data_IF_693714667133
#
_entry.id   IF_693714667133
#
_cell.length_a   1.000
_cell.length_b   1.000
_cell.length_c   1.000
_cell.angle_alpha   90.00
_cell.angle_beta   90.00
_cell.angle_gamma   90.00
#
_symmetry.space_group_name_H-M   'P 1'
#
loop_
_entity.id
_entity.type
_entity.pdbx_description
1 polymer ?
#
# COMPACT_ATOMS: atom_id res chain seq x y z
N UNK A 1 18.84 37.17 8.60
CA UNK A 1 18.72 35.84 9.68
C UNK A 1 18.01 34.82 8.56
N UNK A 2 18.56 33.67 8.51
CA UNK A 2 17.99 33.02 7.36
C UNK A 2 16.58 32.38 8.16
N UNK A 3 15.31 32.90 6.72
CA UNK A 3 14.18 32.11 7.12
C UNK A 3 14.41 30.77 7.26
N UNK A 4 14.07 29.99 7.90
CA UNK A 4 14.32 28.17 7.89
C UNK A 4 12.79 28.09 7.82
N UNK A 5 12.53 27.49 6.51
CA UNK A 5 11.11 26.72 6.42
C UNK A 5 11.46 25.48 7.23
N UNK A 6 10.33 25.49 8.41
CA UNK A 6 9.88 24.68 9.23
C UNK A 6 8.50 23.92 9.04
N UNK A 7 7.96 24.10 8.35
CA UNK A 7 6.40 23.34 7.86
C UNK A 7 6.32 22.92 6.16
N UNK A 8 6.72 21.60 6.20
CA UNK A 8 5.97 21.35 4.48
C UNK A 8 4.47 21.39 4.29
N UNK A 9 4.34 22.12 3.51
CA UNK A 9 3.49 22.66 2.95
C UNK A 9 2.26 21.23 1.83
N UNK A 10 0.77 21.26 2.29
CA UNK A 10 0.26 20.44 2.31
C UNK A 10 -0.39 20.79 -0.12
N UNK A 11 1.00 20.47 -0.56
CA UNK A 11 1.30 21.40 -2.51
C UNK A 11 0.33 20.51 -3.15
N UNK A 12 -0.75 19.42 -2.93
CA UNK A 12 -1.43 18.54 -3.46
C UNK A 12 -2.87 19.07 -2.89
N UNK A 13 -2.95 19.42 -1.97
CA UNK A 13 -4.72 19.80 -1.73
C UNK A 13 -5.12 20.38 -2.51
N UNK A 14 -6.28 20.20 -2.70
CA UNK A 14 -7.34 20.94 -3.79
C UNK A 14 -6.78 20.44 -5.54
N UNK A 15 -6.04 19.33 -5.60
CA UNK A 15 -6.17 18.45 -6.80
C UNK A 15 -6.40 17.19 -6.43
N UNK A 16 -5.31 16.34 -5.86
CA UNK A 16 -5.30 15.37 -5.41
C UNK A 16 -6.29 14.60 -4.52
N UNK A 17 -6.47 15.56 -3.27
CA UNK A 17 -7.94 15.72 -2.52
C UNK A 17 -8.53 16.80 -2.25
N UNK A 18 -9.89 16.96 -1.32
CA UNK A 18 -10.19 18.36 -1.37
C UNK A 18 -9.27 19.25 -0.35
N UNK A 19 -9.26 20.45 -0.78
CA UNK A 19 -8.34 21.26 -0.14
C UNK A 19 -9.45 21.72 1.36
N UNK A 20 -10.65 21.64 1.46
CA UNK A 20 -11.15 22.11 2.56
C UNK A 20 -11.55 21.21 3.57
N UNK A 21 -10.58 21.25 4.77
CA UNK A 21 -10.97 20.70 5.91
C UNK A 21 -11.83 19.77 6.22
N UNK A 22 -13.37 20.72 6.55
CA UNK A 22 -14.49 20.20 6.91
C UNK A 22 -14.88 19.38 5.81
N UNK A 23 -14.57 19.63 4.64
CA UNK A 23 -15.17 18.69 3.66
C UNK A 23 -14.61 17.16 3.53
N UNK A 24 -13.01 17.21 3.31
CA UNK A 24 -12.08 16.37 3.83
C UNK A 24 -12.43 15.29 4.68
N UNK A 25 -12.86 15.63 5.96
CA UNK A 25 -13.32 14.84 7.23
C UNK A 25 -14.58 14.41 6.90
N UNK A 26 -15.54 14.95 6.38
CA UNK A 26 -16.94 14.63 6.11
C UNK A 26 -16.33 13.08 5.00
N UNK A 27 -15.73 13.55 4.11
CA UNK A 27 -15.31 12.07 2.94
C UNK A 27 -14.77 11.18 3.67
N UNK A 28 -13.58 11.50 4.55
CA UNK A 28 -12.72 10.07 5.03
C UNK A 28 -13.44 9.26 5.91
N UNK A 29 -14.26 10.41 7.23
CA UNK A 29 -15.53 9.75 7.99
C UNK A 29 -16.15 8.64 7.06
N UNK A 30 -16.95 9.36 5.88
CA UNK A 30 -17.91 8.49 5.49
C UNK A 30 -17.60 7.35 4.84
N UNK A 31 -16.19 7.06 4.24
CA UNK A 31 -15.58 5.87 3.57
C UNK A 31 -15.05 5.15 4.85
N UNK A 32 -14.43 5.67 6.04
CA UNK A 32 -14.25 4.33 7.49
C UNK A 32 -15.56 4.19 7.84
N UNK A 33 -16.92 5.20 7.74
CA UNK A 33 -17.89 4.30 8.31
C UNK A 33 -18.43 3.26 7.73
N UNK A 34 -18.35 2.66 6.19
CA UNK A 34 -18.37 1.62 5.48
C UNK A 34 -17.65 0.35 6.06
N UNK A 35 -16.43 0.53 6.77
CA UNK A 35 -15.44 -0.30 7.09
C UNK A 35 -15.89 -1.08 8.07
N UNK A 36 -15.72 -2.30 8.48
CA UNK A 36 -16.02 -3.13 10.24
C UNK A 36 -14.63 -3.23 10.19
N UNK A 37 -14.01 -3.11 11.53
CA UNK A 37 -12.66 -3.03 11.93
C UNK A 37 -12.53 -4.61 12.27
N UNK A 38 -11.36 -5.47 11.12
CA UNK A 38 -11.16 -6.84 11.21
C UNK A 38 -9.78 -7.61 11.43
N UNK A 39 -9.03 -6.33 11.73
CA UNK A 39 -7.59 -6.75 11.44
C UNK A 39 -6.92 -5.30 12.55
N UNK A 40 -7.46 -5.24 13.44
CA UNK A 40 -7.13 -3.93 14.68
C UNK A 40 -6.24 -5.08 15.85
N UNK A 41 -5.49 -4.47 16.47
CA UNK A 41 -4.47 -3.66 16.17
C UNK A 41 -3.47 -3.62 15.05
N UNK A 42 -3.41 -3.21 13.63
CA UNK A 42 -2.63 -3.16 12.41
C UNK A 42 -1.30 -2.95 12.92
N UNK A 43 -0.31 -3.23 12.44
CA UNK A 43 1.23 -3.14 12.81
C UNK A 43 1.79 -2.34 11.56
N UNK A 44 1.17 -2.88 10.65
CA UNK A 44 1.35 -1.95 9.12
C UNK A 44 0.18 -1.79 8.51
N UNK A 45 0.00 -1.46 7.25
CA UNK A 45 -0.62 -1.33 6.12
C UNK A 45 0.08 -1.43 4.80
N UNK A 46 -0.64 -1.49 4.23
CA UNK A 46 -0.66 -1.41 2.39
C UNK A 46 -1.85 -0.72 2.26
N UNK A 47 -1.38 0.52 1.45
CA UNK A 47 -2.63 1.61 1.20
C UNK A 47 -2.46 1.91 -0.26
N UNK A 48 -3.15 2.46 -1.32
CA UNK A 48 -2.73 2.85 -2.16
C UNK A 48 -2.70 4.71 -2.02
N UNK A 49 -2.51 5.43 -3.45
CA UNK A 49 -1.89 6.75 -3.21
C UNK A 49 -2.48 7.60 -4.52
N UNK A 50 -3.55 6.82 -5.16
CA UNK A 50 -3.82 7.65 -6.22
C UNK A 50 -4.54 8.95 -5.77
N UNK A 51 -5.66 9.74 -6.41
CA UNK A 51 -6.32 10.82 -6.21
C UNK A 51 -7.93 10.34 -5.24
N UNK A 52 -8.47 10.93 -3.77
CA UNK A 52 -8.93 9.93 -3.33
C UNK A 52 -10.35 9.58 -4.10
N UNK A 53 -10.84 10.34 -4.58
CA UNK A 53 -12.09 10.32 -6.05
C UNK A 53 -12.06 9.18 -6.15
N UNK A 54 -10.61 8.08 -6.28
CA UNK A 54 -10.86 7.02 -7.23
C UNK A 54 -10.46 6.04 -5.92
N UNK A 55 -9.36 5.83 -5.46
CA UNK A 55 -8.70 5.30 -4.15
C UNK A 55 -9.71 5.62 -2.91
N UNK A 56 -10.03 6.57 -2.28
CA UNK A 56 -10.42 6.68 -0.94
C UNK A 56 -11.26 5.88 -0.70
N UNK A 57 -12.12 5.44 -0.99
CA UNK A 57 -12.75 4.19 -0.53
C UNK A 57 -12.41 2.94 -0.29
N UNK A 58 -11.52 2.23 -1.21
CA UNK A 58 -10.38 1.51 -1.25
C UNK A 58 -9.55 1.61 0.28
N UNK A 59 -8.69 2.59 0.27
CA UNK A 59 -7.89 3.07 1.11
C UNK A 59 -7.89 2.81 2.55
N UNK A 60 -9.58 3.38 2.87
CA UNK A 60 -10.41 3.28 4.03
C UNK A 60 -10.45 1.37 4.72
N UNK A 61 -10.61 0.29 3.90
CA UNK A 61 -10.53 -0.65 4.14
C UNK A 61 -8.98 -1.18 5.03
N UNK A 62 -7.93 -0.83 4.74
CA UNK A 62 -6.29 -0.41 5.41
C UNK A 62 -6.60 0.40 6.45
N UNK A 63 -6.87 1.51 6.61
CA UNK A 63 -6.94 2.81 7.67
C UNK A 63 -8.08 2.48 8.91
N UNK A 64 -8.78 1.75 8.39
CA UNK A 64 -10.10 1.47 9.60
C UNK A 64 -9.33 0.04 10.75
N UNK A 65 -8.20 -0.76 10.24
CA UNK A 65 -7.62 -1.34 11.03
C UNK A 65 -6.59 -1.38 11.85
N UNK A 66 -5.87 0.43 12.03
CA UNK A 66 -5.15 1.09 12.39
C UNK A 66 -5.90 1.34 14.09
N UNK A 67 -5.13 1.12 15.14
CA UNK A 67 -5.56 1.24 15.96
C UNK A 67 -5.77 2.50 16.87
N UNK A 68 -6.74 3.85 17.03
CA UNK A 68 -7.20 4.58 17.27
C UNK A 68 -6.27 5.07 18.85
N UNK A 69 -5.67 4.21 19.47
CA UNK A 69 -4.88 4.69 20.54
C UNK A 69 -3.59 5.06 20.92
N UNK A 70 -2.89 4.82 19.39
CA UNK A 70 -1.79 4.66 18.85
C UNK A 70 -1.36 6.09 17.96
N UNK A 71 -3.07 6.80 17.35
CA UNK A 71 -3.15 7.93 16.30
C UNK A 71 -4.15 8.82 17.28
N UNK A 72 -4.11 9.36 18.69
CA UNK A 72 -4.80 10.33 19.47
C UNK A 72 -4.02 11.58 18.83
N UNK A 73 -4.89 13.01 18.58
CA UNK A 73 -4.20 13.98 17.63
C UNK A 73 -3.69 14.69 19.06
N UNK A 74 -1.72 14.95 18.34
CA UNK A 74 -1.11 15.34 19.68
C UNK A 74 0.12 14.11 20.32
N UNK A 75 -0.63 13.17 20.33
CA UNK A 75 -0.19 12.03 20.90
C UNK A 75 0.82 10.98 20.32
N UNK A 76 1.01 11.15 18.61
CA UNK A 76 1.41 10.47 18.00
C UNK A 76 2.81 11.18 17.24
N UNK A 77 3.58 10.95 16.37
CA UNK A 77 4.70 11.35 15.65
C UNK A 77 5.00 10.28 14.46
N UNK A 78 5.41 10.93 13.28
CA UNK A 78 5.52 10.49 11.46
C UNK A 78 7.00 10.68 11.24
N UNK A 79 7.25 9.53 10.60
CA UNK A 79 8.47 9.36 10.42
C UNK A 79 8.40 9.18 8.89
N UNK A 80 8.42 10.08 7.86
CA UNK A 80 8.29 9.98 6.42
C UNK A 80 9.99 9.33 5.88
N UNK A 81 9.79 8.40 4.89
CA UNK A 81 11.19 7.78 4.27
C UNK A 81 10.29 7.71 3.04
N UNK A 82 11.12 8.49 1.86
CA UNK A 82 10.98 8.57 0.43
C UNK A 82 11.97 7.03 0.05
N UNK A 83 11.58 6.37 -0.36
CA UNK A 83 12.09 5.22 -0.79
C UNK A 83 11.93 4.90 -2.33
N UNK A 84 13.32 5.28 -2.48
CA UNK A 84 13.81 5.10 -4.12
C UNK A 84 13.69 3.74 -4.69
N UNK A 85 14.46 3.65 -5.78
CA UNK A 85 14.88 2.30 -6.48
C UNK A 85 15.61 1.39 -6.28
N UNK A 86 15.41 0.88 -5.00
CA UNK A 86 16.50 -0.20 -4.16
C UNK A 86 16.72 -1.83 -5.26
N UNK A 87 18.28 -2.11 -4.82
CA UNK A 87 18.34 -3.10 -5.42
C UNK A 87 17.79 -4.16 -4.13
N UNK A 88 17.62 -5.60 -4.55
CA UNK A 88 17.10 -6.52 -3.51
C UNK A 88 18.08 -6.46 -2.09
N UNK A 89 19.50 -6.40 -2.46
CA UNK A 89 20.26 -6.42 -1.53
C UNK A 89 20.07 -4.87 -0.34
N UNK A 90 19.72 -3.89 -0.86
CA UNK A 90 19.20 -2.83 -0.14
C UNK A 90 17.87 -3.23 0.49
N UNK A 91 16.96 -3.88 -0.35
CA UNK A 91 15.66 -3.72 0.40
C UNK A 91 15.77 -4.97 1.47
N UNK A 92 16.48 -5.82 1.33
CA UNK A 92 17.02 -6.68 3.04
C UNK A 92 17.38 -5.86 3.67
N UNK A 93 19.04 -5.12 3.75
CA UNK A 93 19.31 -4.07 4.51
C UNK A 93 18.51 -3.30 5.30
N UNK A 94 17.43 -2.46 4.45
CA UNK A 94 16.53 -1.43 4.77
C UNK A 94 15.19 -2.17 5.80
N UNK A 95 14.80 -3.61 5.38
CA UNK A 95 14.02 -4.24 6.24
C UNK A 95 14.80 -4.70 6.75
N UNK A 96 15.99 -5.34 7.56
CA UNK A 96 16.27 -5.39 8.33
C UNK A 96 16.46 -4.09 9.34
N UNK A 97 17.06 -3.25 8.99
CA UNK A 97 17.35 -1.62 9.99
C UNK A 97 15.60 -1.30 10.32
N UNK A 98 14.54 -1.80 9.77
CA UNK A 98 13.59 -1.06 9.92
C UNK A 98 12.63 -2.18 10.91
N UNK A 99 12.99 -3.63 10.66
CA UNK A 99 12.76 -4.46 11.48
C UNK A 99 12.45 -4.45 13.35
N UNK A 100 13.56 -3.41 13.96
CA UNK A 100 13.17 -3.38 15.20
C UNK A 100 12.17 -2.26 15.68
N UNK A 101 11.94 -1.51 14.41
CA UNK A 101 10.65 -0.19 14.90
C UNK A 101 9.51 -1.19 14.57
N UNK A 102 9.10 -2.20 13.45
CA UNK A 102 8.46 -3.03 13.04
C UNK A 102 7.92 -3.87 14.54
N UNK A 103 8.81 -4.32 15.45
CA UNK A 103 8.83 -5.17 16.63
C UNK A 103 7.78 -3.87 17.57
N UNK A 104 8.08 -2.89 17.57
CA UNK A 104 7.45 -1.74 19.14
C UNK A 104 5.77 -1.83 18.66
N UNK A 105 4.87 -2.15 19.79
CA UNK A 105 4.14 -1.87 19.62
C UNK A 105 3.24 -0.81 19.38
N UNK A 106 3.99 0.28 20.01
CA UNK A 106 3.36 1.95 19.74
C UNK A 106 4.00 2.30 18.23
N UNK A 107 3.98 1.33 17.24
CA UNK A 107 4.28 1.59 15.84
C UNK A 107 3.51 1.13 15.01
N UNK A 108 3.27 1.97 13.91
CA UNK A 108 2.74 1.73 12.45
C UNK A 108 3.15 2.33 11.33
N UNK A 109 3.61 1.01 10.13
CA UNK A 109 4.05 1.17 8.87
C UNK A 109 2.83 1.46 7.88
N UNK A 110 3.09 2.48 7.70
CA UNK A 110 1.98 2.73 5.86
C UNK A 110 2.87 2.82 4.99
N UNK A 111 2.80 1.22 4.07
CA UNK A 111 3.36 0.64 2.83
C UNK A 111 2.48 1.84 1.77
N UNK A 112 2.71 2.46 1.14
CA UNK A 112 2.12 3.36 -0.07
C UNK A 112 2.91 3.09 -1.12
N UNK A 113 1.39 2.25 -1.98
CA UNK A 113 1.24 1.54 -3.73
C UNK A 113 0.14 1.17 -4.13
N UNK A 114 0.49 1.84 -4.74
CA UNK A 114 -1.27 1.10 -6.05
C UNK A 114 -0.07 0.10 -6.65
N UNK A 115 -1.31 -0.73 -7.89
CA UNK A 115 -1.12 -1.90 -8.19
C UNK A 115 -0.75 -1.60 -9.85
N UNK A 116 -0.96 -2.83 -10.47
CA UNK A 116 -1.45 -2.30 -11.98
C UNK A 116 -1.39 -1.31 -12.47
N UNK A 117 -0.70 -0.58 -13.01
CA UNK A 117 -0.87 0.64 -13.92
C UNK A 117 -0.84 -0.08 -15.36
N UNK A 118 -1.92 -0.27 -16.48
CA UNK A 118 -2.04 -1.17 -17.29
C UNK A 118 -2.55 -0.23 -18.03
N UNK A 119 -1.89 -0.29 -19.44
CA UNK A 119 -2.93 0.17 -20.66
C UNK A 119 -1.37 0.76 -21.62
N UNK A 120 -1.45 1.45 -23.07
CA UNK A 120 -0.77 1.91 -23.97
C UNK A 120 0.31 3.19 -23.31
N UNK A 121 -0.33 4.08 -22.41
CA UNK A 121 0.23 4.87 -21.83
C UNK A 121 1.40 4.84 -20.76
N UNK A 122 0.98 3.57 -20.05
CA UNK A 122 2.37 3.13 -19.05
C UNK A 122 2.98 2.20 -19.71
N UNK A 123 3.09 1.84 -21.11
CA UNK A 123 3.94 0.64 -21.71
C UNK A 123 3.87 -0.73 -21.04
N UNK A 124 2.63 -0.68 -20.60
CA UNK A 124 2.33 -1.95 -19.65
C UNK A 124 1.19 -2.54 -19.97
N UNK A 125 0.96 -3.57 -20.88
CA UNK A 125 -0.13 -4.49 -21.41
C UNK A 125 -0.10 -5.73 -21.31
N UNK A 126 0.31 -6.33 -20.54
CA UNK A 126 0.17 -8.00 -19.81
C UNK A 126 -1.15 -8.60 -19.75
N UNK A 127 -1.10 -9.45 -20.77
CA UNK A 127 -2.97 -10.42 -21.28
C UNK A 127 -2.99 -11.31 -21.05
N UNK A 128 -3.30 -12.06 -20.07
CA UNK A 128 -3.14 -13.94 -19.76
C UNK A 128 -5.23 -13.94 -20.39
N UNK A 129 -5.06 -14.42 -21.56
CA UNK A 129 -6.60 -15.10 -22.26
C UNK A 129 -7.17 -15.50 -21.70
N UNK A 130 -6.53 -16.75 -21.06
CA UNK A 130 -7.13 -17.72 -19.58
C UNK A 130 -7.82 -16.75 -18.56
N UNK A 131 -8.00 -16.01 -18.44
CA UNK A 131 -8.74 -14.85 -17.09
C UNK A 131 -9.75 -14.53 -18.16
N UNK A 132 -9.50 -14.82 -19.28
CA UNK A 132 -11.29 -13.92 -19.88
C UNK A 132 -10.93 -12.70 -20.67
N UNK A 133 -11.87 -11.57 -20.07
CA UNK A 133 -11.87 -9.97 -20.08
C UNK A 133 -10.73 -9.47 -19.72
N UNK A 134 -9.79 -8.23 -19.93
CA UNK A 134 -8.90 -7.71 -19.89
C UNK A 134 -8.87 -7.25 -18.23
N UNK A 135 -9.52 -6.50 -17.90
CA UNK A 135 -9.90 -6.03 -16.39
C UNK A 135 -10.01 -7.69 -15.63
N UNK A 136 -9.83 -8.71 -15.74
CA UNK A 136 -10.22 -10.16 -15.13
C UNK A 136 -8.51 -10.34 -15.30
N UNK A 137 -7.91 -10.17 -16.77
CA UNK A 137 -6.61 -10.61 -16.17
C UNK A 137 -5.97 -9.82 -15.60
N UNK A 138 -6.06 -8.10 -15.70
CA UNK A 138 -5.24 -7.51 -14.64
C UNK A 138 -5.80 -8.15 -13.23
N UNK A 139 -7.13 -8.29 -12.71
CA UNK A 139 -7.02 -8.50 -11.32
C UNK A 139 -6.54 -10.28 -10.88
N UNK A 140 -6.11 -10.89 -11.63
CA UNK A 140 -5.44 -12.15 -11.67
C UNK A 140 -4.16 -11.67 -11.39
N UNK A 141 -3.67 -11.15 -12.18
CA UNK A 141 -2.40 -10.73 -11.73
C UNK A 141 -2.03 -9.59 -10.57
N UNK A 142 -2.49 -9.05 -10.09
CA UNK A 142 -2.85 -8.33 -9.21
C UNK A 142 -2.87 -9.21 -8.20
N UNK A 143 -3.73 -10.17 -8.01
CA UNK A 143 -4.57 -11.39 -6.65
C UNK A 143 -3.39 -12.18 -6.49
N UNK A 144 -2.65 -12.09 -7.56
CA UNK A 144 -1.50 -13.04 -7.31
C UNK A 144 0.21 -12.62 -6.40
N UNK A 145 0.10 -11.33 -6.82
CA UNK A 145 0.99 -10.46 -6.20
C UNK A 145 0.93 -10.32 -4.77
N UNK A 146 -0.51 -9.99 -4.65
CA UNK A 146 -1.39 -9.67 -3.59
C UNK A 146 -1.48 -10.97 -2.53
N UNK A 147 -1.56 -12.29 -2.92
CA UNK A 147 -1.32 -13.18 -2.28
C UNK A 147 0.30 -13.83 -1.62
N UNK A 148 1.17 -13.64 -2.59
CA UNK A 148 2.52 -13.67 -2.60
C UNK A 148 3.00 -12.33 -1.32
N UNK A 149 2.64 -11.13 -1.35
CA UNK A 149 2.55 -10.66 -0.19
C UNK A 149 1.83 -10.97 1.44
N UNK A 150 0.65 -11.93 0.97
CA UNK A 150 0.13 -13.08 2.41
C UNK A 150 0.87 -13.40 2.51
N UNK A 151 1.54 -14.08 2.07
CA UNK A 151 2.84 -15.31 2.54
C UNK A 151 3.59 -14.66 3.07
N UNK A 152 4.16 -13.58 3.10
CA UNK A 152 5.28 -12.78 3.62
C UNK A 152 6.48 -13.53 3.27
N UNK A 153 6.77 -13.72 1.71
CA UNK A 153 8.04 -14.25 1.02
C UNK A 153 8.43 -12.55 0.20
N UNK A 154 9.77 -12.61 0.49
CA UNK A 154 10.66 -11.94 -0.68
C UNK A 154 10.54 -11.69 -1.81
N UNK A 155 11.12 -13.02 -1.47
CA UNK A 155 12.17 -13.69 -2.53
C UNK A 155 11.05 -14.36 -3.57
N UNK A 156 9.73 -14.74 -3.26
CA UNK A 156 8.48 -15.05 -4.23
C UNK A 156 8.34 -13.92 -4.64
N UNK A 157 8.25 -12.56 -3.73
CA UNK A 157 7.74 -11.47 -4.36
C UNK A 157 8.28 -11.07 -5.50
N UNK A 158 9.61 -11.27 -5.23
CA UNK A 158 10.81 -10.64 -6.22
C UNK A 158 10.77 -11.36 -7.72
N UNK A 159 10.51 -12.39 -7.27
CA UNK A 159 10.54 -13.77 -8.56
C UNK A 159 9.24 -13.43 -9.07
N UNK A 160 7.77 -13.10 -8.52
CA UNK A 160 7.14 -12.36 -9.01
C UNK A 160 7.02 -11.46 -10.02
N UNK A 161 7.61 -9.94 -9.23
CA UNK A 161 8.06 -8.82 -10.26
C UNK A 161 8.87 -9.03 -11.43
N UNK A 162 10.00 -10.00 -11.81
CA UNK A 162 10.67 -10.49 -12.20
C UNK A 162 10.05 -11.14 -13.35
N UNK A 163 8.74 -11.91 -12.78
CA UNK A 163 8.24 -12.68 -14.19
C UNK A 163 7.25 -12.01 -15.15
N UNK A 164 6.33 -11.28 -14.31
CA UNK A 164 5.31 -10.83 -14.66
C UNK A 164 5.62 -9.34 -15.42
N UNK A 165 6.58 -8.52 -14.56
CA UNK A 165 7.54 -6.75 -14.67
C UNK A 165 5.53 -6.19 -14.38
N UNK A 166 5.13 -6.78 -13.57
CA UNK A 166 3.77 -6.12 -12.87
C UNK A 166 4.48 -4.66 -12.41
N UNK A 167 3.27 -2.71 -12.68
CA UNK A 167 3.86 -1.87 -12.42
C UNK A 167 3.15 -1.24 -10.97
N UNK A 168 3.66 -2.27 -10.62
CA UNK A 168 3.35 -1.98 -8.88
C UNK A 168 4.51 -0.83 -8.12
N UNK A 169 4.13 0.36 -8.38
CA UNK A 169 4.91 1.75 -7.87
C UNK A 169 5.39 1.72 -6.45
N UNK A 170 4.80 0.49 -5.63
CA UNK A 170 5.65 0.67 -4.47
C UNK A 170 6.20 -0.67 -3.72
N UNK A 171 6.33 -1.38 -4.90
CA UNK A 171 7.13 -2.73 -4.95
C UNK A 171 8.55 -2.52 -4.32
N UNK A 172 8.97 -1.23 -3.93
CA UNK A 172 10.01 -1.19 -3.15
C UNK A 172 9.93 -1.36 -1.67
N UNK A 173 8.77 -0.11 -1.30
CA UNK A 173 8.59 -0.15 -0.20
C UNK A 173 7.75 -1.65 0.53
N UNK A 174 7.23 -2.42 -0.17
CA UNK A 174 6.67 -3.72 -0.51
C UNK A 174 8.09 -4.77 0.37
N UNK A 175 8.79 -4.60 -0.63
CA UNK A 175 10.20 -5.38 -0.07
C UNK A 175 10.30 -5.51 0.94
N UNK A 176 10.68 -4.31 1.12
CA UNK A 176 11.23 -3.25 2.53
C UNK A 176 10.51 -4.06 3.25
N UNK A 177 9.29 -3.60 4.03
CA UNK A 177 8.05 -4.67 4.65
C UNK A 177 8.09 -5.96 4.65
N UNK A 178 8.26 -6.49 3.39
CA UNK A 178 8.55 -8.20 3.53
C UNK A 178 9.96 -8.39 4.11
N UNK A 179 10.97 -8.00 3.84
CA UNK A 179 12.41 -8.50 4.43
C UNK A 179 12.55 -7.79 6.35
N UNK A 180 11.62 -6.82 6.59
CA UNK A 180 11.29 -6.45 7.68
C UNK A 180 10.54 -7.47 8.75
N UNK A 181 9.48 -8.01 7.99
CA UNK A 181 8.56 -9.19 8.37
C UNK A 181 9.31 -10.56 8.70
N UNK A 182 10.32 -10.78 7.70
CA UNK A 182 10.75 -12.35 7.63
C UNK A 182 11.96 -12.27 8.85
N UNK A 183 12.70 -10.99 8.98
CA UNK A 183 13.78 -10.52 10.28
C UNK A 183 13.07 -10.73 11.52
N UNK A 184 11.92 -10.64 11.56
CA UNK A 184 11.22 -10.70 12.80
C UNK A 184 10.64 -12.34 12.91
N UNK A 185 10.19 -12.79 11.97
CA UNK A 185 9.77 -14.58 12.03
C UNK A 185 10.85 -15.21 12.38
N UNK A 186 12.28 -14.94 11.94
CA UNK A 186 13.40 -15.55 12.32
C UNK A 186 13.76 -15.67 14.06
N UNK A 187 13.36 -14.17 14.33
CA UNK A 187 12.99 -14.37 16.04
C UNK A 187 12.01 -14.51 16.76
N UNK A 188 10.83 -15.09 15.94
CA UNK A 188 10.53 -16.41 17.04
C UNK A 188 8.45 -15.04 16.65
N UNK A 189 8.72 -14.19 16.19
CA UNK A 189 7.35 -13.34 15.81
C UNK A 189 6.27 -13.49 15.18
N UNK A 190 5.11 -14.28 15.33
CA UNK A 190 3.97 -14.87 14.33
C UNK A 190 3.30 -13.40 13.93
N UNK A 191 3.29 -13.29 12.66
CA UNK A 191 2.61 -12.75 11.78
C UNK A 191 1.94 -12.73 10.68
N UNK A 192 0.75 -12.48 10.64
CA UNK A 192 0.11 -12.60 9.05
C UNK A 192 -0.69 -10.90 8.78
N UNK A 193 -0.66 -11.26 7.13
CA UNK A 193 -0.75 -10.40 6.44
C UNK A 193 -2.17 -10.98 5.81
N UNK A 194 -3.15 -9.76 5.70
CA UNK A 194 -4.36 -9.91 4.70
C UNK A 194 -5.08 -8.84 3.87
N UNK A 195 -4.95 -9.02 2.56
CA UNK A 195 -6.08 -7.51 1.76
C UNK A 195 -7.17 -7.97 2.36
N UNK A 196 -8.23 -6.54 2.03
CA UNK A 196 -9.30 -6.36 2.82
C UNK A 196 -10.23 -5.69 1.27
N UNK A 197 -9.31 -4.99 0.66
CA UNK A 197 -10.17 -4.89 -0.47
C UNK A 197 -9.38 -4.93 -1.93
N UNK A 198 -10.00 -4.83 -3.27
CA UNK A 198 -9.47 -4.31 -4.34
C UNK A 198 -10.35 -4.10 -4.99
N UNK A 199 -9.44 -2.43 -5.90
CA UNK A 199 -10.63 -1.48 -6.87
C UNK A 199 -9.45 -1.51 -8.04
N UNK A 200 -9.98 -1.08 -9.18
CA UNK A 200 -9.93 -0.68 -10.42
C UNK A 200 -10.49 0.50 -10.72
N UNK A 201 -9.29 1.43 -10.85
CA UNK A 201 -9.94 2.62 -11.48
C UNK A 201 -11.29 2.59 -12.65
N UNK A 202 -10.77 1.78 -13.31
CA UNK A 202 -11.92 1.30 -14.22
C UNK A 202 -11.82 0.03 -15.00
N UNK A 203 -12.89 -0.74 -15.53
CA UNK A 203 -12.53 -1.91 -16.19
C UNK A 203 -12.12 -1.63 -17.86
N UNK A 204 -10.99 -2.46 -17.84
CA UNK A 204 -10.52 -2.45 -19.38
C UNK A 204 -11.28 -3.26 -20.28
N UNK A 205 -11.16 -3.06 -21.60
CA UNK A 205 -12.36 -4.03 -22.43
C UNK A 205 -11.59 -4.26 -23.95
N UNK A 206 -10.85 -3.28 -24.25
CA UNK A 206 -10.14 -3.14 -25.36
C UNK A 206 -8.59 -2.41 -25.30
N UNK A 207 -7.34 -2.67 -26.33
CA UNK A 207 -6.39 -2.44 -26.01
C UNK A 207 -6.24 -1.11 -25.58
N UNK A 208 -7.20 -0.35 -26.03
CA UNK A 208 -7.36 1.58 -25.54
C UNK A 208 -7.41 2.00 -24.59
N UNK A 209 -7.74 0.82 -23.63
CA UNK A 209 -8.08 1.43 -22.45
C UNK A 209 -7.10 1.12 -21.34
N UNK A 210 -7.28 1.93 -20.61
CA UNK A 210 -6.16 1.93 -19.53
C UNK A 210 -7.16 2.15 -17.93
N UNK A 211 -6.50 1.87 -16.98
CA UNK A 211 -6.37 1.41 -15.79
C UNK A 211 -5.59 1.45 -14.53
N UNK A 212 -5.91 2.22 -13.39
CA UNK A 212 -4.61 1.61 -12.24
C UNK A 212 -5.28 0.99 -11.40
N UNK A 213 -4.89 0.16 -10.40
CA UNK A 213 -5.23 -0.74 -9.34
C UNK A 213 -4.92 -0.60 -8.02
N UNK A 214 -5.55 -0.74 -7.46
CA UNK A 214 -5.78 -0.31 -6.03
C UNK A 214 -6.16 -1.80 -4.74
N UNK A 215 -5.40 -1.93 -4.17
CA UNK A 215 -5.61 -2.39 -3.20
C UNK A 215 -5.51 -2.06 -1.57
N UNK A 216 -6.03 -2.31 -0.69
CA UNK A 216 -5.82 -2.19 0.66
C UNK A 216 -5.43 -3.33 1.40
N UNK A 217 -4.62 -3.25 2.48
CA UNK A 217 -4.47 -4.64 3.45
C UNK A 217 -3.67 -4.38 5.20
N UNK A 218 -3.87 -5.13 5.68
CA UNK A 218 -3.19 -4.87 7.33
C UNK A 218 -2.41 -6.10 7.66
N UNK A 219 -1.12 -6.05 8.03
CA UNK A 219 -0.54 -6.66 8.81
C UNK A 219 -0.89 -6.85 10.55
N UNK A 220 -0.93 -7.69 11.03
CA UNK A 220 -1.69 -7.96 12.64
C UNK A 220 -0.01 -9.70 13.11
N UNK A 221 0.55 -8.68 14.48
CA UNK A 221 1.45 -9.89 15.06
C UNK A 221 0.52 -10.73 16.01
N UNK A 222 0.53 -11.94 16.70
CA UNK A 222 -0.05 -12.76 17.55
C UNK A 222 1.35 -12.89 18.90
#
# INVERSE_FOLDING_TARGET
MSNRVVCREASHAGSWYTASGPQLNAQLEGWLSQVQSTKRPARAIIAPHAGYTYCGSCAAHAYKQVDPSITHKDEFTIIPVLVGALSESKEQEFGKLFSKYLADPSNLFVVSSDFCHWGQRFRYSYYDESQGEIYRSIEHLDKMGMSIIEQLDPVSFSNYLKKYHNTICGRHPIGVLLNAITELQKNGMNMSFSFLNYAQSSQCRNWQDSSVSYAAGALTVH
#
